data_IF_116789953948
#
_entry.id   IF_116789953948
#
_cell.length_a   1.000
_cell.length_b   1.000
_cell.length_c   1.000
_cell.angle_alpha   90.00
_cell.angle_beta   90.00
_cell.angle_gamma   90.00
#
_symmetry.space_group_name_H-M   'P 1'
#
loop_
_entity.id
_entity.type
_entity.pdbx_description
1 polymer ?
#
# COMPACT_ATOMS: atom_id res chain seq x y z
N UNK A 1 10.12 17.46 5.99
CA UNK A 1 8.61 17.18 5.33
C UNK A 1 8.22 16.33 5.89
N UNK A 2 6.99 16.00 5.58
CA UNK A 2 6.46 14.30 5.95
C UNK A 2 6.91 14.25 4.45
N UNK A 3 7.02 12.50 4.46
CA UNK A 3 7.08 12.06 3.28
C UNK A 3 6.19 10.16 3.65
N UNK A 4 5.13 10.06 4.16
CA UNK A 4 4.62 9.46 4.92
C UNK A 4 3.20 9.88 4.90
N UNK A 5 2.52 9.11 4.02
CA UNK A 5 1.14 9.35 4.19
C UNK A 5 -0.26 8.23 4.13
N UNK A 6 -0.39 7.82 5.16
CA UNK A 6 -1.36 6.52 5.48
C UNK A 6 -2.70 7.51 5.67
N UNK A 7 -3.94 6.63 4.22
CA UNK A 7 -5.47 7.18 4.83
C UNK A 7 -6.11 5.59 4.63
N UNK A 8 -7.56 5.79 4.85
CA UNK A 8 -8.38 5.08 4.34
C UNK A 8 -8.94 4.72 3.26
N UNK A 9 -9.30 5.63 2.64
CA UNK A 9 -9.99 5.97 1.52
C UNK A 9 -9.46 7.35 0.80
N UNK A 10 -8.56 7.06 -0.27
CA UNK A 10 -7.42 8.20 -0.61
C UNK A 10 -8.26 8.89 -1.79
N UNK A 11 -9.54 8.84 -2.10
CA UNK A 11 -10.34 9.60 -2.63
C UNK A 11 -10.92 10.87 -2.19
N UNK A 12 -11.31 10.10 -0.65
CA UNK A 12 -11.88 11.41 0.01
C UNK A 12 -10.84 12.28 0.95
N UNK A 13 -9.62 11.92 0.66
CA UNK A 13 -8.67 12.92 1.20
C UNK A 13 -7.56 13.77 0.11
N UNK A 14 -7.34 12.95 -1.08
CA UNK A 14 -6.76 13.39 -2.13
C UNK A 14 -6.14 14.69 -2.09
N UNK A 15 -7.43 15.79 -2.33
CA UNK A 15 -6.65 16.70 -2.11
C UNK A 15 -6.03 17.48 -1.43
N UNK A 16 -6.12 17.21 -0.38
CA UNK A 16 -5.84 17.48 1.02
C UNK A 16 -4.31 17.10 1.23
N UNK A 17 -3.85 15.68 0.47
CA UNK A 17 -2.94 15.09 0.58
C UNK A 17 -1.58 15.78 -0.81
N UNK A 18 -2.70 16.18 -1.72
CA UNK A 18 -1.96 16.64 -2.81
C UNK A 18 -1.01 18.83 -2.57
N UNK A 19 -2.13 18.87 -1.54
CA UNK A 19 -1.88 20.42 -1.24
C UNK A 19 -0.55 20.39 -0.31
N UNK A 20 -0.16 19.12 0.26
CA UNK A 20 1.01 18.91 0.93
C UNK A 20 2.31 18.41 -0.09
N UNK A 21 2.11 17.48 -0.77
CA UNK A 21 2.63 16.20 -1.49
C UNK A 21 3.14 17.06 -3.00
N UNK A 22 2.33 18.09 -3.78
CA UNK A 22 1.91 18.49 -4.94
C UNK A 22 2.55 17.43 -6.20
N UNK A 23 1.61 16.81 -6.56
CA UNK A 23 1.75 15.65 -7.38
C UNK A 23 1.72 15.87 -8.84
N UNK A 24 1.94 17.04 -9.21
CA UNK A 24 2.09 17.48 -10.51
C UNK A 24 3.50 17.09 -11.23
N UNK A 25 3.46 16.54 -12.46
CA UNK A 25 4.73 15.71 -12.84
C UNK A 25 5.40 14.56 -12.39
N UNK A 26 4.90 14.23 -10.87
CA UNK A 26 5.69 13.47 -10.48
C UNK A 26 5.58 12.00 -11.07
N UNK A 27 6.33 11.34 -11.02
CA UNK A 27 6.48 9.82 -11.58
C UNK A 27 6.16 9.20 -10.09
N UNK A 28 4.83 8.07 -9.72
CA UNK A 28 4.64 7.68 -9.09
C UNK A 28 4.78 6.06 -9.12
N UNK A 29 4.73 5.21 -8.83
CA UNK A 29 4.82 3.72 -8.10
C UNK A 29 3.98 3.44 -8.08
N UNK A 30 2.77 2.80 -8.76
CA UNK A 30 1.42 2.89 -8.52
C UNK A 30 1.13 1.08 -8.34
N UNK A 31 1.30 0.61 -7.06
CA UNK A 31 1.37 -0.72 -6.76
C UNK A 31 -0.50 -0.81 -6.35
N UNK A 32 -0.73 -1.68 -7.08
CA UNK A 32 -2.29 -2.22 -7.34
C UNK A 32 -2.51 -3.72 -6.86
N UNK A 33 -1.69 -4.42 -6.46
CA UNK A 33 -1.49 -5.93 -6.23
C UNK A 33 -2.64 -6.38 -5.12
N UNK A 34 -2.72 -5.56 -4.22
CA UNK A 34 -3.72 -5.85 -3.09
C UNK A 34 -5.38 -6.24 -3.76
N UNK A 35 -5.44 -5.67 -4.38
CA UNK A 35 -6.62 -5.09 -4.90
C UNK A 35 -6.88 -6.93 -6.03
N UNK A 36 -6.10 -7.34 -6.66
CA UNK A 36 -6.07 -8.60 -7.77
C UNK A 36 -6.76 -9.60 -6.83
N UNK A 37 -6.72 -9.72 -5.57
CA UNK A 37 -7.96 -10.57 -4.69
C UNK A 37 -9.32 -10.03 -4.41
N UNK A 38 -9.56 -8.90 -5.17
CA UNK A 38 -11.06 -8.46 -4.65
C UNK A 38 -11.42 -8.41 -5.78
N UNK A 39 -12.96 -9.02 -5.75
CA UNK A 39 -14.09 -8.97 -6.81
C UNK A 39 -14.16 -7.50 -6.90
N UNK A 40 -14.01 -6.51 -5.92
CA UNK A 40 -14.43 -4.96 -6.20
C UNK A 40 -13.53 -4.33 -5.86
N UNK A 41 -12.77 -3.75 -6.95
CA UNK A 41 -11.64 -2.55 -7.14
C UNK A 41 -11.63 -1.12 -7.65
N UNK A 42 -12.97 -0.70 -7.40
CA UNK A 42 -13.49 0.83 -8.47
C UNK A 42 -12.47 1.50 -8.06
N UNK A 43 -11.90 1.06 -6.65
CA UNK A 43 -11.26 2.63 -6.04
C UNK A 43 -9.89 2.31 -6.26
N UNK A 44 -9.64 1.26 -6.83
CA UNK A 44 -7.99 1.94 -7.42
C UNK A 44 -8.12 2.38 -8.98
N UNK A 45 -9.00 2.28 -9.70
CA UNK A 45 -9.24 3.34 -11.10
C UNK A 45 -9.79 4.88 -10.88
N UNK A 46 -10.55 4.79 -9.60
CA UNK A 46 -10.80 5.98 -8.94
C UNK A 46 -9.17 6.54 -8.38
N UNK A 47 -8.59 6.26 -7.59
CA UNK A 47 -7.17 6.47 -7.30
C UNK A 47 -6.35 7.11 -7.79
N UNK A 48 -6.32 6.37 -9.21
CA UNK A 48 -5.63 6.27 -10.53
C UNK A 48 -5.63 7.74 -11.03
N UNK A 49 -7.10 7.74 -11.09
CA UNK A 49 -7.72 9.07 -12.24
C UNK A 49 -7.62 10.26 -11.64
N UNK A 50 -7.82 10.08 -10.47
CA UNK A 50 -7.39 11.26 -9.43
C UNK A 50 -5.65 11.69 -9.24
N UNK A 51 -5.14 10.72 -9.30
CA UNK A 51 -3.54 11.26 -9.37
C UNK A 51 -3.02 11.43 -10.95
N UNK A 52 -3.67 11.21 -11.79
CA UNK A 52 -3.42 11.33 -13.09
C UNK A 52 -4.23 13.32 -13.17
N UNK A 53 -5.01 13.53 -13.00
CA UNK A 53 -6.14 14.80 -12.82
C UNK A 53 -5.30 15.86 -12.12
N UNK A 54 -4.61 15.59 -10.97
CA UNK A 54 -3.31 16.38 -10.21
C UNK A 54 -1.92 16.10 -10.98
N UNK A 55 -2.22 15.51 -12.73
CA UNK A 55 -0.87 15.61 -12.96
C UNK A 55 0.43 14.93 -12.91
N UNK A 56 0.05 13.86 -11.93
CA UNK A 56 0.92 12.74 -12.03
C UNK A 56 1.48 11.87 -13.13
N UNK A 57 2.88 11.34 -13.29
CA UNK A 57 2.46 10.11 -14.26
C UNK A 57 2.54 8.85 -13.36
N UNK A 58 1.69 7.81 -13.66
CA UNK A 58 2.00 6.60 -13.16
C UNK A 58 2.11 5.72 -13.90
N UNK A 59 2.86 4.60 -13.07
CA UNK A 59 3.17 3.16 -13.64
C UNK A 59 2.80 2.41 -12.88
N UNK A 60 1.76 1.90 -13.32
CA UNK A 60 1.22 0.27 -12.88
C UNK A 60 2.31 -0.61 -12.31
N UNK A 61 1.89 -1.06 -11.30
CA UNK A 61 3.15 -2.65 -11.19
C UNK A 61 2.40 -3.27 -9.74
N UNK A 62 2.72 -4.67 -10.58
CA UNK A 62 2.23 -5.45 -9.99
C UNK A 62 2.82 -6.17 -9.36
N UNK A 63 3.36 -6.40 -8.12
CA UNK A 63 4.16 -6.99 -7.46
C UNK A 63 4.43 -8.64 -7.38
N UNK A 64 3.43 -9.53 -7.97
CA UNK A 64 3.22 -10.94 -7.88
C UNK A 64 3.69 -11.47 -9.26
N UNK A 65 3.93 -10.71 -10.02
CA UNK A 65 4.22 -10.72 -11.73
C UNK A 65 5.93 -11.14 -11.43
N UNK A 66 6.78 -11.16 -10.46
CA UNK A 66 8.31 -11.64 -10.34
C UNK A 66 7.86 -13.14 -10.36
N UNK A 67 7.14 -13.70 -9.93
CA UNK A 67 6.80 -15.65 -9.81
C UNK A 67 7.25 -16.20 -11.47
N UNK A 68 6.58 -15.19 -12.31
CA UNK A 68 6.58 -15.64 -13.58
C UNK A 68 7.87 -15.93 -14.50
N UNK A 69 8.54 -14.83 -14.00
CA UNK A 69 9.73 -14.63 -14.98
C UNK A 69 10.55 -15.81 -14.35
N UNK A 70 10.49 -17.04 -13.78
CA UNK A 70 11.22 -18.15 -13.57
C UNK A 70 10.77 -19.39 -14.25
N UNK A 71 9.69 -19.54 -15.11
CA UNK A 71 8.96 -20.35 -16.19
C UNK A 71 9.46 -19.89 -17.68
N UNK A 72 9.25 -18.49 -17.68
CA UNK A 72 9.85 -18.06 -19.42
C UNK A 72 11.18 -17.91 -19.89
N UNK A 73 11.41 -18.47 -20.55
CA UNK A 73 12.98 -18.66 -20.89
C UNK A 73 12.68 -17.29 -22.08
N UNK A 74 12.73 -15.99 -21.19
CA UNK A 74 12.88 -14.52 -22.27
C UNK A 74 14.12 -14.66 -23.04
N UNK A 75 14.33 -14.19 -24.40
CA UNK A 75 14.91 -13.95 -24.80
C UNK A 75 16.17 -12.84 -23.83
N UNK A 76 17.46 -13.29 -24.38
CA UNK A 76 18.36 -12.91 -23.13
C UNK A 76 18.55 -11.14 -23.66
N UNK A 77 17.81 -10.30 -23.79
CA UNK A 77 17.72 -8.68 -24.36
C UNK A 77 16.60 -8.09 -23.46
N UNK A 78 15.49 -9.10 -22.90
CA UNK A 78 14.23 -7.95 -22.14
C UNK A 78 14.79 -8.32 -20.09
N UNK A 79 14.19 -6.97 -20.16
CA UNK A 79 14.15 -6.86 -18.17
C UNK A 79 13.11 -7.96 -17.88
N UNK A 80 13.51 -8.54 -16.44
CA UNK A 80 12.44 -9.33 -16.11
C UNK A 80 11.60 -9.03 -15.57
N UNK A 81 10.20 -8.79 -15.13
CA UNK A 81 8.76 -8.48 -14.64
C UNK A 81 9.41 -7.99 -12.95
N UNK A 82 10.60 -8.36 -12.67
CA UNK A 82 11.00 -7.88 -11.45
C UNK A 82 11.90 -6.97 -11.00
N UNK A 83 12.95 -6.82 -12.04
CA UNK A 83 13.32 -5.78 -12.99
C UNK A 83 12.56 -4.83 -13.02
N UNK A 84 12.09 -4.49 -14.15
CA UNK A 84 10.70 -3.58 -14.25
C UNK A 84 10.58 -2.54 -12.90
N UNK A 85 9.93 -3.46 -11.96
CA UNK A 85 9.48 -3.54 -11.09
C UNK A 85 10.55 -1.96 -9.77
N UNK A 86 11.51 -3.17 -9.96
CA UNK A 86 13.08 -2.68 -9.22
C UNK A 86 13.17 -1.20 -10.06
N UNK A 87 13.40 -1.19 -10.89
CA UNK A 87 13.71 -0.14 -11.91
C UNK A 87 12.57 1.41 -11.89
N UNK A 88 11.12 0.80 -11.30
CA UNK A 88 10.37 1.58 -11.44
C UNK A 88 10.16 2.69 -9.80
N UNK A 89 10.22 1.92 -9.08
CA UNK A 89 10.45 2.15 -7.56
C UNK A 89 11.53 2.88 -7.72
N UNK A 90 13.10 2.65 -8.41
CA UNK A 90 14.25 3.25 -8.33
C UNK A 90 14.12 4.71 -8.45
N UNK A 91 13.11 5.13 -9.74
CA UNK A 91 13.13 5.91 -10.78
C UNK A 91 11.93 7.13 -10.39
N UNK A 92 10.91 6.20 -9.31
CA UNK A 92 9.84 7.22 -8.97
C UNK A 92 10.00 8.24 -8.16
N UNK A 93 9.22 9.22 -8.10
CA UNK A 93 9.11 10.29 -6.82
C UNK A 93 8.27 9.81 -5.65
N UNK A 94 7.26 8.94 -5.68
CA UNK A 94 5.96 8.36 -5.03
C UNK A 94 5.93 7.19 -5.25
N UNK A 95 5.81 6.27 -4.31
CA UNK A 95 5.35 4.96 -3.73
C UNK A 95 4.07 5.29 -3.50
N UNK A 96 3.19 4.63 -4.27
CA UNK A 96 1.89 4.73 -3.74
C UNK A 96 1.08 3.27 -3.82
N UNK A 97 0.75 2.84 -2.89
CA UNK A 97 0.24 1.05 -2.34
C UNK A 97 -1.44 1.06 -2.30
N UNK A 98 -1.89 0.72 -3.19
CA UNK A 98 -3.52 0.79 -2.83
C UNK A 98 -4.33 -0.17 -2.03
N UNK A 99 -5.55 0.22 -1.49
CA UNK A 99 -6.27 -0.79 -0.74
C UNK A 99 -6.32 -2.31 -1.59
N UNK A 100 -7.32 -2.88 -1.06
CA UNK A 100 -7.11 -4.52 -1.26
C UNK A 100 -6.77 -5.33 0.19
N UNK A 101 -7.12 -7.08 -0.61
CA UNK A 101 -6.39 -7.96 0.54
C UNK A 101 -4.89 -7.23 1.28
N UNK A 102 -4.74 -6.95 2.61
CA UNK A 102 -3.56 -6.94 3.14
C UNK A 102 -2.68 -8.34 3.16
N UNK A 103 -3.08 -9.47 3.41
CA UNK A 103 -2.32 -10.58 3.51
C UNK A 103 -1.83 -11.23 1.96
N UNK A 104 -2.82 -10.67 0.86
CA UNK A 104 -2.25 -11.33 0.07
C UNK A 104 -1.05 -10.18 -0.67
N UNK A 105 -1.42 -9.10 -0.42
CA UNK A 105 0.20 -8.26 -0.83
C UNK A 105 1.12 -8.17 0.20
N UNK A 106 0.90 -8.50 1.63
CA UNK A 106 2.24 -9.00 2.44
C UNK A 106 2.74 -9.94 1.96
N UNK A 107 2.06 -11.18 1.38
CA UNK A 107 2.83 -12.26 0.95
C UNK A 107 3.40 -12.08 -0.44
N UNK A 108 2.96 -11.20 -1.78
CA UNK A 108 3.25 -11.09 -2.73
C UNK A 108 4.77 -9.73 -2.87
N UNK A 109 4.55 -9.10 -1.75
CA UNK A 109 5.81 -7.93 -0.99
C UNK A 109 6.98 -8.79 -0.82
N UNK A 110 6.80 -10.16 0.22
CA UNK A 110 8.24 -10.36 0.82
C UNK A 110 8.31 -11.47 -0.22
N UNK A 111 7.54 -12.32 -1.47
CA UNK A 111 8.15 -12.76 -2.15
C UNK A 111 9.08 -12.61 -3.32
N UNK A 112 8.85 -11.18 -3.48
CA UNK A 112 9.60 -9.98 -4.51
C UNK A 112 10.86 -9.38 -3.88
N UNK A 113 11.72 -8.78 -4.58
CA UNK A 113 12.85 -7.47 -3.86
C UNK A 113 12.30 -6.42 -3.84
N UNK A 114 10.69 -5.97 -4.28
CA UNK A 114 9.96 -4.94 -4.06
C UNK A 114 10.22 -4.40 -2.70
N UNK A 115 9.85 -5.73 -1.68
CA UNK A 115 10.09 -5.16 -0.24
C UNK A 115 11.29 -4.68 0.05
N UNK A 116 12.27 -4.72 0.20
CA UNK A 116 13.58 -4.09 0.61
C UNK A 116 13.83 -3.11 -0.87
N UNK A 117 13.24 -2.71 -1.71
CA UNK A 117 13.27 -1.67 -2.41
C UNK A 117 12.58 -0.70 -2.35
N UNK A 118 11.16 -0.95 -1.57
CA UNK A 118 10.55 0.27 -0.96
C UNK A 118 10.98 0.97 0.16
N UNK A 119 11.51 0.06 1.62
CA UNK A 119 12.22 0.07 2.53
C UNK A 119 12.97 1.36 2.67
N UNK A 120 14.12 0.95 1.54
CA UNK A 120 15.23 1.53 1.04
C UNK A 120 15.14 2.93 0.28
N UNK A 121 13.88 3.04 -0.60
CA UNK A 121 13.29 4.44 -1.42
C UNK A 121 12.56 5.34 -0.06
N UNK A 122 11.59 4.78 0.88
CA UNK A 122 11.07 5.45 1.75
C UNK A 122 12.53 5.89 2.56
N UNK A 123 13.64 5.25 2.95
CA UNK A 123 14.77 5.51 3.98
C UNK A 123 15.28 6.45 3.23
N UNK A 124 15.32 6.90 1.96
CA UNK A 124 16.43 7.68 0.83
C UNK A 124 15.23 8.76 0.72
N UNK A 125 14.10 9.02 1.44
CA UNK A 125 13.40 10.24 1.38
C UNK A 125 12.19 9.95 0.13
N UNK A 126 12.14 9.04 -0.50
CA UNK A 126 11.04 9.37 -1.60
C UNK A 126 9.65 8.47 -0.47
N UNK A 127 8.50 9.77 -0.98
CA UNK A 127 7.06 10.07 -0.52
C UNK A 127 6.43 8.67 -0.60
N UNK A 128 6.01 8.07 0.20
CA UNK A 128 4.94 6.87 0.62
C UNK A 128 3.84 7.22 0.59
N UNK A 129 2.55 6.60 -0.24
CA UNK A 129 0.70 7.48 -0.02
C UNK A 129 0.84 5.74 -0.06
N UNK A 130 0.18 5.23 1.06
CA UNK A 130 -0.69 3.66 1.47
C UNK A 130 -2.02 4.14 1.80
N UNK A 131 -2.70 3.40 1.16
CA UNK A 131 -4.52 2.95 1.13
C UNK A 131 -4.94 2.49 1.43
N UNK A 132 -5.52 2.24 2.94
CA UNK A 132 -6.32 0.82 3.49
C UNK A 132 -4.98 -0.35 3.92
N UNK A 133 -5.12 -1.36 2.75
CA UNK A 133 -4.20 -2.22 3.20
C UNK A 133 -2.71 -1.82 2.81
N UNK A 134 -2.47 -1.18 1.59
CA UNK A 134 -1.16 0.10 1.41
C UNK A 134 -1.00 0.67 2.92
N UNK A 135 -1.85 1.56 3.90
CA UNK A 135 -1.40 1.53 5.17
C UNK A 135 -0.86 0.57 6.29
N UNK A 136 -2.06 -0.32 6.27
CA UNK A 136 -2.08 -1.55 7.00
C UNK A 136 -0.49 -1.82 7.08
N UNK A 137 0.12 -2.12 5.93
CA UNK A 137 1.10 -3.13 5.46
C UNK A 137 2.49 -1.74 5.53
N UNK A 138 2.38 -0.67 6.27
CA UNK A 138 3.38 -0.07 6.62
C UNK A 138 3.84 0.07 8.27
N UNK A 139 2.83 -0.70 8.76
CA UNK A 139 3.21 -0.72 10.14
C UNK A 139 4.29 -2.12 10.85
N UNK A 140 4.38 -1.86 11.76
CA UNK A 140 5.41 -2.59 11.94
C UNK A 140 5.30 -4.63 12.19
N UNK A 141 3.55 -4.55 12.71
CA UNK A 141 2.90 -6.13 12.33
C UNK A 141 1.63 -5.77 12.23
N UNK A 142 0.93 -6.58 11.33
CA UNK A 142 -0.51 -6.81 10.55
C UNK A 142 -1.50 -7.51 11.05
N UNK A 143 -0.92 -8.32 12.09
CA UNK A 143 -1.59 -9.09 12.67
C UNK A 143 -3.41 -8.75 12.90
N UNK A 144 -3.28 -7.28 13.00
CA UNK A 144 -4.41 -7.13 13.72
C UNK A 144 -5.64 -7.03 12.72
N UNK A 145 -5.48 -7.21 11.59
CA UNK A 145 -6.15 -6.48 10.56
C UNK A 145 -6.58 -8.40 10.05
N UNK A 146 -6.58 -9.40 10.27
CA UNK A 146 -7.35 -10.67 10.33
C UNK A 146 -8.21 -10.64 10.70
N UNK A 147 -8.87 -9.59 11.01
CA UNK A 147 -10.61 -9.28 11.69
C UNK A 147 -11.28 -8.57 10.16
N UNK A 148 -10.11 -7.72 9.39
CA UNK A 148 -10.94 -6.92 8.30
C UNK A 148 -10.63 -7.79 7.29
N UNK A 149 -9.43 -8.41 7.01
CA UNK A 149 -9.17 -9.67 5.55
C UNK A 149 -9.30 -10.90 6.10
N UNK A 150 -9.45 -11.85 4.72
CA UNK A 150 -9.37 -13.02 4.99
C UNK A 150 -7.84 -13.45 4.90
N UNK A 151 -7.38 -13.86 6.06
CA UNK A 151 -5.34 -14.81 5.58
C UNK A 151 -5.79 -15.54 4.17
N UNK A 152 -6.25 -15.71 3.39
CA UNK A 152 -5.98 -16.58 2.47
C UNK A 152 -4.56 -16.84 2.24
N UNK A 153 -3.36 -16.34 2.20
CA UNK A 153 -2.51 -16.58 1.84
C UNK A 153 -1.73 -17.71 2.67
N UNK A 154 -2.17 -17.72 4.07
CA UNK A 154 -1.89 -18.70 5.44
C UNK A 154 -0.89 -18.33 5.73
N UNK A 155 -0.81 -16.67 5.84
CA UNK A 155 0.74 -16.45 6.28
C UNK A 155 0.26 -16.27 7.85
N UNK A 156 2.32 -17.06 8.32
CA UNK A 156 2.33 -16.62 9.75
C UNK A 156 3.01 -15.99 10.21
N UNK A 157 3.55 -15.45 9.46
CA UNK A 157 4.55 -13.81 9.89
C UNK A 157 3.96 -12.94 9.24
N UNK A 158 3.24 -12.21 10.38
CA UNK A 158 2.33 -10.79 10.43
C UNK A 158 3.28 -9.20 10.64
N UNK A 159 4.61 -9.25 10.40
CA UNK A 159 5.66 -8.21 9.78
C UNK A 159 5.35 -7.43 8.94
N UNK A 160 5.06 -6.09 9.28
CA UNK A 160 4.72 -5.18 7.99
C UNK A 160 6.05 -4.36 7.28
N UNK A 161 5.62 -3.51 6.94
CA UNK A 161 7.45 -2.87 6.15
C UNK A 161 8.01 -2.40 7.32
N UNK A 162 7.29 -1.63 8.39
CA UNK A 162 7.88 -1.11 9.67
C UNK A 162 9.05 0.29 8.96
N UNK A 163 7.58 0.96 7.97
CA UNK A 163 7.90 2.35 7.84
C UNK A 163 7.51 3.41 8.84
N UNK A 164 6.76 2.87 9.56
CA UNK A 164 6.18 3.36 10.76
C UNK A 164 6.24 2.50 12.58
N UNK A 165 6.05 3.35 13.26
CA UNK A 165 6.35 2.74 14.72
C UNK A 165 5.13 2.30 15.22
N UNK A 166 3.83 2.71 14.88
CA UNK A 166 2.67 2.23 14.97
C UNK A 166 1.73 1.46 14.01
N UNK A 167 0.42 0.85 14.47
CA UNK A 167 -0.57 0.18 13.55
C UNK A 167 -2.11 1.26 12.93
N UNK A 168 -2.33 1.83 11.67
CA UNK A 168 -3.42 2.22 11.71
C UNK A 168 -4.25 1.16 11.54
N UNK A 169 -5.54 2.00 11.74
CA UNK A 169 -6.75 0.81 11.56
C UNK A 169 -7.45 2.21 10.93
N UNK A 170 -7.28 1.79 9.43
CA UNK A 170 -7.91 2.27 8.12
C UNK A 170 -10.07 2.01 8.20
N UNK A 171 -10.71 2.95 7.98
CA UNK A 171 -12.02 2.52 7.70
C UNK A 171 -12.90 2.20 9.12
N UNK A 172 -11.81 3.33 10.65
CA UNK A 172 -12.71 3.12 11.83
C UNK A 172 -13.96 4.09 11.51
N UNK A 173 -15.10 3.02 12.14
CA UNK A 173 -16.70 3.63 11.78
C UNK A 173 -17.05 3.71 10.77
N UNK A 174 -16.69 3.21 9.55
CA UNK A 174 -17.33 3.39 8.42
C UNK A 174 -17.97 2.05 7.77
N UNK A 175 -18.92 1.80 7.18
CA UNK A 175 -19.00 0.35 6.65
C UNK A 175 -18.60 0.36 5.40
N UNK A 176 -18.34 -1.34 4.88
CA UNK A 176 -18.49 -2.33 5.66
C UNK A 176 -18.14 -2.66 7.28
N UNK A 177 -17.07 -1.61 7.70
CA UNK A 177 -15.78 -1.82 8.76
C UNK A 177 -16.23 -1.92 9.91
N UNK A 178 -17.30 -1.68 9.69
CA UNK A 178 -17.53 -0.69 11.44
C UNK A 178 -17.15 -1.64 12.50
N UNK A 179 -18.43 -2.65 12.32
CA UNK A 179 -17.96 -3.90 13.24
C UNK A 179 -16.01 -4.80 13.84
N UNK A 180 -16.02 -4.70 12.61
CA UNK A 180 -14.52 -5.08 12.31
C UNK A 180 -13.68 -4.30 13.10
N UNK A 181 -13.55 -2.84 12.81
CA UNK A 181 -12.60 -1.82 13.29
C UNK A 181 -12.60 -1.77 14.79
N UNK A 182 -13.86 -2.00 14.91
CA UNK A 182 -14.23 -1.59 16.97
C UNK A 182 -14.10 -3.05 17.63
N UNK A 183 -14.12 -4.13 17.08
CA UNK A 183 -13.14 -5.49 17.69
C UNK A 183 -11.96 -5.08 17.77
N UNK A 184 -11.42 -4.85 16.33
CA UNK A 184 -9.60 -4.54 16.36
C UNK A 184 -9.01 -3.55 17.96
N UNK A 185 -10.14 -2.53 17.84
CA UNK A 185 -9.99 -1.66 18.95
C UNK A 185 -9.56 -2.14 19.97
N UNK A 186 -11.14 -3.40 20.46
CA UNK A 186 -10.97 -3.95 21.81
C UNK A 186 -9.90 -5.27 21.87
N UNK A 187 -9.91 -6.37 21.28
CA UNK A 187 -8.92 -6.90 20.94
C UNK A 187 -6.91 -6.52 21.08
N UNK A 188 -6.80 -6.12 20.36
CA UNK A 188 -5.42 -5.49 19.73
C UNK A 188 -5.07 -3.87 20.27
N UNK A 189 -6.03 -3.16 21.09
CA UNK A 189 -5.86 -1.87 21.60
C UNK A 189 -4.60 -1.90 22.76
N UNK A 190 -4.37 -2.84 23.32
CA UNK A 190 -3.68 -2.81 24.37
C UNK A 190 -2.01 -3.93 24.39
N UNK A 191 -2.11 -4.20 22.99
CA UNK A 191 -0.96 -4.98 22.38
C UNK A 191 0.02 -3.81 21.60
N UNK A 192 -0.94 -2.59 20.79
CA UNK A 192 -0.03 -2.20 19.81
C UNK A 192 -0.36 -0.62 20.07
N UNK A 193 0.44 -0.11 19.60
CA UNK A 193 -0.16 1.38 19.16
C UNK A 193 -1.25 1.60 17.98
N UNK A 194 -2.25 1.47 18.28
CA UNK A 194 -3.36 1.81 16.95
C UNK A 194 -3.73 3.15 17.06
N UNK A 195 -3.90 3.26 15.47
CA UNK A 195 -4.50 4.84 15.06
C UNK A 195 -5.37 4.33 14.00
N UNK A 196 -6.85 4.66 14.73
CA UNK A 196 -7.83 4.73 14.06
C UNK A 196 -7.93 6.11 12.97
N UNK A 197 -8.74 6.04 11.96
CA UNK A 197 -8.80 6.52 10.73
C UNK A 197 -9.93 6.51 10.16
N UNK A 198 -11.02 7.55 9.83
CA UNK A 198 -12.03 7.26 8.78
C UNK A 198 -11.95 6.98 7.68
N UNK A 199 -12.47 7.58 6.44
CA UNK A 199 -12.34 7.51 5.27
C UNK A 199 -12.18 8.89 4.62
N UNK A 200 -12.35 9.93 5.67
CA UNK A 200 -12.10 11.44 5.41
C UNK A 200 -10.74 12.31 6.54
N UNK A 201 -9.84 10.63 6.60
CA UNK A 201 -8.64 11.69 7.33
C UNK A 201 -7.71 10.97 6.75
N UNK A 202 -6.28 11.53 7.26
CA UNK A 202 -5.28 10.37 6.99
C UNK A 202 -4.28 10.75 7.99
N UNK A 203 -2.91 10.26 8.14
CA UNK A 203 -1.59 10.34 8.67
C UNK A 203 -0.56 10.93 8.25
N UNK A 204 -0.07 12.24 8.28
CA UNK A 204 1.29 12.72 7.64
C UNK A 204 2.00 12.50 8.65
N UNK A 205 3.47 12.05 8.20
CA UNK A 205 4.66 12.10 8.99
C UNK A 205 5.41 12.12 8.01
#
# INVERSE_FOLDING_TARGET
MANIFLCSYFAEVASKINEVVDFQGKHVAFIDTAAKFEDVNFYVGEAAEILENFGAKLRHLDVSCAKDSAALVSSQDEPSCEDKILSAISQCDIIYISGGNTFYLLNELRKSRAWQAIKDAVKAGKIYVGESAGAIVAAPDTRYATLMDENSAKTSDFTGLNLVDFCVVPHFGCEPFTQATHEIMEKFGNLYDLRPINNAEFIAL
#
